data_IF_519715420685
#
_entry.id   IF_519715420685
#
_cell.length_a   1.000
_cell.length_b   1.000
_cell.length_c   1.000
_cell.angle_alpha   90.00
_cell.angle_beta   90.00
_cell.angle_gamma   90.00
#
_symmetry.space_group_name_H-M   'P 1'
#
loop_
_entity.id
_entity.type
_entity.pdbx_description
1 polymer ?
#
# COMPACT_ATOMS: atom_id res chain seq x y z
N UNK A 1 17.73 5.96 16.28
CA UNK A 1 16.89 5.22 16.81
C UNK A 1 16.19 4.98 15.50
N UNK A 2 16.20 3.27 15.52
CA UNK A 2 15.83 2.73 14.67
C UNK A 2 14.00 2.90 14.26
N UNK A 3 13.75 2.45 13.23
CA UNK A 3 12.62 2.85 12.69
C UNK A 3 11.69 1.97 13.16
N UNK A 4 9.99 2.07 13.49
CA UNK A 4 9.23 1.18 13.50
C UNK A 4 8.97 -0.33 11.94
N UNK A 5 8.65 -0.97 12.97
CA UNK A 5 8.24 -1.71 11.60
C UNK A 5 7.53 -1.54 10.05
N UNK A 6 6.41 -0.60 10.32
CA UNK A 6 5.47 -0.20 9.64
C UNK A 6 6.46 1.41 9.24
N UNK A 7 7.39 1.83 9.45
CA UNK A 7 8.24 2.90 8.85
C UNK A 7 8.97 2.19 8.40
N UNK A 8 9.72 1.21 8.63
CA UNK A 8 11.21 0.44 7.61
C UNK A 8 9.77 -0.14 6.12
N UNK A 9 9.00 -0.64 6.37
CA UNK A 9 7.54 -0.65 5.24
C UNK A 9 7.42 0.66 4.25
N UNK A 10 7.48 1.69 5.08
CA UNK A 10 6.79 3.02 4.35
C UNK A 10 8.12 2.89 3.49
N UNK A 11 9.33 3.15 4.07
CA UNK A 11 10.79 3.06 3.52
C UNK A 11 11.17 2.36 2.00
N UNK A 12 9.85 0.57 1.97
CA UNK A 12 10.69 0.27 0.85
C UNK A 12 9.73 0.39 -0.10
N UNK A 13 7.85 0.12 0.56
CA UNK A 13 6.97 0.94 -0.67
C UNK A 13 6.50 2.13 -0.43
N UNK A 14 6.54 3.18 0.28
CA UNK A 14 5.73 4.06 -0.02
C UNK A 14 6.51 5.04 -0.79
N UNK A 15 7.53 5.07 -2.20
CA UNK A 15 7.68 5.22 -2.94
C UNK A 15 6.56 4.65 -4.48
N UNK A 16 6.29 5.20 -5.45
CA UNK A 16 5.67 5.30 -6.30
C UNK A 16 6.16 4.17 -7.02
N UNK A 17 7.27 4.35 -7.61
CA UNK A 17 8.51 3.48 -8.47
C UNK A 17 8.59 2.72 -7.82
N UNK A 18 8.29 2.08 -6.73
CA UNK A 18 8.80 0.82 -6.21
C UNK A 18 7.41 -0.09 -6.56
N UNK A 19 6.29 0.32 -6.11
CA UNK A 19 4.91 0.14 -6.33
C UNK A 19 4.84 -0.04 -7.64
N UNK A 20 4.79 0.83 -8.63
CA UNK A 20 4.67 0.31 -10.05
C UNK A 20 6.05 -0.73 -10.99
N UNK A 21 7.23 -0.26 -10.33
CA UNK A 21 8.55 -2.14 -10.25
C UNK A 21 7.29 -3.28 -10.12
N UNK A 22 7.46 -3.14 -8.58
CA UNK A 22 6.53 -4.65 -8.53
C UNK A 22 5.26 -4.93 -9.37
N UNK A 23 4.86 -4.15 -9.34
CA UNK A 23 3.28 -4.29 -10.35
C UNK A 23 3.32 -5.05 -11.58
N UNK A 24 4.45 -4.45 -12.73
CA UNK A 24 5.04 -4.58 -13.77
C UNK A 24 5.81 -6.10 -13.39
N UNK A 25 6.26 -6.32 -12.26
CA UNK A 25 6.68 -8.14 -11.97
C UNK A 25 5.88 -9.12 -11.67
N UNK A 26 5.19 -8.12 -11.26
CA UNK A 26 3.78 -9.66 -11.12
C UNK A 26 2.84 -9.55 -12.51
N UNK A 27 2.37 -8.21 -12.66
CA UNK A 27 1.30 -8.55 -13.95
C UNK A 27 1.53 -9.05 -15.34
N UNK A 28 3.29 -8.39 -15.73
CA UNK A 28 3.92 -8.95 -16.92
C UNK A 28 4.96 -9.39 -17.00
N UNK A 29 5.42 -10.25 -15.71
CA UNK A 29 6.52 -10.79 -15.45
C UNK A 29 7.52 -10.11 -15.68
N UNK A 30 7.43 -8.49 -15.95
CA UNK A 30 8.99 -7.85 -15.77
C UNK A 30 9.82 -8.15 -15.19
N UNK A 31 10.89 -8.33 -15.45
CA UNK A 31 12.52 -9.10 -15.10
C UNK A 31 13.70 -8.18 -15.50
N UNK A 32 13.92 -7.29 -16.32
CA UNK A 32 14.79 -6.74 -17.19
C UNK A 32 14.70 -5.79 -17.28
N UNK A 33 16.23 -5.00 -17.12
CA UNK A 33 16.27 -3.26 -16.73
C UNK A 33 15.82 -2.66 -17.73
N UNK A 34 15.99 -3.26 -19.47
CA UNK A 34 15.48 -2.45 -20.42
C UNK A 34 13.77 -3.08 -20.37
N UNK A 35 13.14 -3.78 -19.98
CA UNK A 35 11.71 -4.13 -20.14
C UNK A 35 11.00 -2.54 -18.89
N UNK A 36 11.38 -2.46 -17.85
CA UNK A 36 11.06 -1.75 -17.01
C UNK A 36 11.11 -0.50 -17.76
N UNK A 37 12.39 -0.72 -18.33
CA UNK A 37 12.56 0.88 -19.22
C UNK A 37 11.42 1.62 -20.10
N UNK A 38 11.07 0.27 -20.65
CA UNK A 38 10.26 0.40 -22.04
C UNK A 38 8.68 0.60 -20.97
N UNK A 39 8.22 0.03 -20.27
CA UNK A 39 7.12 0.42 -19.43
C UNK A 39 6.80 1.04 -18.92
N UNK A 40 7.94 1.55 -18.11
CA UNK A 40 7.40 2.65 -17.01
C UNK A 40 7.94 3.94 -17.54
N UNK A 41 8.58 4.23 -18.67
CA UNK A 41 9.33 5.50 -19.17
C UNK A 41 10.26 6.80 -18.36
N UNK A 42 10.44 5.53 -17.10
CA UNK A 42 11.29 6.67 -16.01
C UNK A 42 12.82 6.57 -16.43
N UNK A 43 13.60 7.50 -16.10
CA UNK A 43 14.81 7.68 -16.31
C UNK A 43 15.88 6.52 -16.13
N UNK A 44 16.80 5.89 -16.58
CA UNK A 44 17.79 5.24 -16.45
C UNK A 44 18.73 5.45 -14.61
N UNK A 45 18.92 6.23 -14.70
CA UNK A 45 19.40 6.94 -13.18
C UNK A 45 18.34 6.36 -11.62
N UNK A 46 16.90 7.02 -12.06
CA UNK A 46 15.93 6.67 -11.70
C UNK A 46 15.60 5.16 -11.10
N UNK A 47 15.28 4.55 -12.17
CA UNK A 47 15.15 2.83 -12.15
C UNK A 47 16.00 2.46 -11.30
N UNK A 48 17.62 2.30 -11.91
CA UNK A 48 18.70 1.68 -11.85
C UNK A 48 18.94 1.96 -9.97
N UNK A 49 18.80 3.24 -9.29
CA UNK A 49 18.48 3.74 -8.39
C UNK A 49 17.68 2.47 -7.23
N UNK A 50 16.55 2.52 -7.53
CA UNK A 50 15.06 1.91 -7.32
C UNK A 50 15.41 0.15 -7.25
N UNK A 51 15.84 -0.36 -8.24
CA UNK A 51 16.03 -1.41 -8.77
C UNK A 51 17.03 -1.90 -7.25
N UNK A 52 18.33 -1.02 -7.55
CA UNK A 52 19.67 -1.15 -6.40
C UNK A 52 18.97 -0.75 -4.76
N UNK A 53 17.92 -0.42 -4.18
CA UNK A 53 16.90 0.20 -3.06
C UNK A 53 16.29 -1.41 -2.95
N UNK A 54 15.68 -1.81 -3.83
CA UNK A 54 14.71 -3.16 -3.64
C UNK A 54 15.35 -3.93 -3.67
N UNK A 55 17.11 -4.33 -4.25
CA UNK A 55 17.77 -5.62 -3.91
C UNK A 55 18.16 -5.39 -2.45
N UNK A 56 19.04 -4.46 -2.32
CA UNK A 56 19.10 -3.55 -0.72
C UNK A 56 18.35 -3.85 0.23
N UNK A 57 16.79 -3.89 -0.01
CA UNK A 57 16.13 -3.74 0.72
C UNK A 57 15.21 -5.58 0.93
N UNK A 58 15.67 -6.81 0.01
CA UNK A 58 15.24 -7.69 -0.24
C UNK A 58 14.23 -7.84 -0.88
N UNK A 59 13.46 -6.90 -1.49
CA UNK A 59 12.43 -6.89 -2.29
C UNK A 59 12.64 -7.93 -3.74
N UNK A 60 13.75 -7.51 -4.39
CA UNK A 60 14.24 -7.72 -5.51
C UNK A 60 15.91 -8.84 -4.81
N UNK A 61 16.05 -10.06 -6.00
CA UNK A 61 17.20 -10.34 -6.13
C UNK A 61 17.62 -10.78 -7.48
N UNK A 62 18.91 -10.45 -7.41
CA UNK A 62 19.34 -10.16 -9.01
C UNK A 62 20.24 -11.71 -9.34
N UNK A 63 19.81 -12.33 -10.84
CA UNK A 63 20.14 -13.58 -11.10
C UNK A 63 20.61 -13.14 -12.29
N UNK A 64 21.67 -13.66 -13.03
CA UNK A 64 22.61 -14.12 -14.07
C UNK A 64 21.61 -14.73 -15.13
N UNK A 65 21.66 -14.02 -16.56
CA UNK A 65 20.49 -14.70 -17.60
C UNK A 65 21.70 -14.69 -18.99
N UNK A 66 21.54 -15.80 -19.57
CA UNK A 66 22.64 -15.79 -20.58
C UNK A 66 21.59 -15.54 -22.03
N UNK A 67 21.80 -14.17 -22.62
CA UNK A 67 21.65 -13.67 -23.84
C UNK A 67 22.92 -13.25 -24.86
N UNK A 68 23.62 -13.77 -24.79
CA UNK A 68 25.11 -12.86 -24.72
C UNK A 68 25.81 -11.95 -23.83
N UNK A 69 26.08 -10.87 -23.87
CA UNK A 69 26.62 -9.95 -22.71
C UNK A 69 26.15 -10.17 -21.86
N UNK A 70 26.94 -10.38 -20.40
CA UNK A 70 26.13 -10.98 -19.24
C UNK A 70 24.93 -10.01 -19.29
N UNK A 71 23.54 -10.34 -19.13
CA UNK A 71 22.70 -9.25 -18.38
C UNK A 71 21.82 -9.93 -17.26
N UNK A 72 21.85 -8.99 -16.56
CA UNK A 72 21.11 -9.09 -15.14
C UNK A 72 19.21 -9.68 -15.13
N UNK A 73 18.83 -10.62 -14.59
CA UNK A 73 17.19 -10.51 -14.12
C UNK A 73 17.16 -10.23 -12.74
N UNK A 74 16.38 -9.40 -12.44
CA UNK A 74 15.98 -9.35 -11.02
C UNK A 74 14.24 -10.46 -10.70
N UNK A 75 14.64 -11.12 -9.73
CA UNK A 75 13.51 -11.80 -9.50
C UNK A 75 12.66 -11.38 -7.87
N UNK A 76 11.39 -11.47 -8.17
CA UNK A 76 10.49 -11.03 -6.89
C UNK A 76 11.35 -12.35 -5.77
N UNK A 77 11.63 -11.67 -4.45
CA UNK A 77 11.33 -12.56 -3.11
C UNK A 77 10.46 -13.01 -2.88
N UNK A 78 10.09 -13.62 -1.68
CA UNK A 78 9.06 -14.10 -0.75
C UNK A 78 8.84 -12.87 -0.01
N UNK A 79 9.51 -12.28 0.36
CA UNK A 79 9.13 -10.96 0.78
C UNK A 79 8.43 -10.20 -0.10
N UNK A 80 8.70 -9.98 -1.57
CA UNK A 80 7.86 -9.12 -2.30
C UNK A 80 6.54 -9.72 -2.70
N UNK A 81 6.74 -10.98 -3.16
CA UNK A 81 5.84 -12.21 -3.49
C UNK A 81 4.64 -11.78 -2.32
N UNK A 82 4.73 -11.47 -1.19
CA UNK A 82 3.92 -11.55 -0.08
C UNK A 82 3.39 -9.55 0.00
N UNK A 83 3.86 -8.89 -0.38
CA UNK A 83 3.06 -7.42 -1.23
C UNK A 83 1.65 -7.77 -2.32
N UNK A 84 1.62 -8.64 -2.79
CA UNK A 84 0.72 -9.02 -3.53
C UNK A 84 -1.15 -9.02 -2.95
N UNK A 85 -1.19 -9.29 -2.04
CA UNK A 85 -2.57 -8.30 -1.53
C UNK A 85 -2.23 -6.73 -0.85
N UNK A 86 -1.27 -6.54 -0.81
CA UNK A 86 -1.10 -4.64 -0.94
C UNK A 86 -1.87 -4.23 -1.73
N UNK A 87 -1.38 -5.11 -2.92
CA UNK A 87 -1.09 -4.19 -4.51
C UNK A 87 -2.68 -4.64 -5.00
N UNK A 88 -3.67 -5.14 -4.83
CA UNK A 88 -4.81 -5.89 -5.20
C UNK A 88 -5.81 -5.12 -4.37
N UNK A 89 -5.50 -4.76 -2.40
CA UNK A 89 -5.96 -4.37 -2.16
C UNK A 89 -5.89 -2.43 -2.85
N UNK A 90 -4.97 -1.93 -3.28
CA UNK A 90 -4.85 -0.68 -3.59
C UNK A 90 -5.72 -0.21 -5.07
N UNK A 91 -5.59 -1.83 -5.98
CA UNK A 91 -6.19 -1.79 -6.71
C UNK A 91 -7.91 -1.47 -6.75
N UNK A 92 -8.14 -2.56 -5.46
CA UNK A 92 -10.18 -2.76 -5.27
C UNK A 92 -10.06 -0.96 -4.69
N UNK A 93 -9.52 -0.41 -3.91
CA UNK A 93 -9.49 0.88 -3.05
C UNK A 93 -9.95 1.76 -4.46
N UNK A 94 -8.68 1.80 -5.22
CA UNK A 94 -8.75 2.60 -6.72
C UNK A 94 -10.06 2.82 -7.54
N UNK A 95 -10.14 1.79 -7.74
CA UNK A 95 -11.16 1.02 -8.73
C UNK A 95 -12.91 1.67 -7.88
N UNK A 96 -12.96 1.55 -6.51
CA UNK A 96 -13.90 2.32 -5.79
C UNK A 96 -13.91 3.48 -5.70
N UNK A 97 -12.94 4.01 -5.30
CA UNK A 97 -13.11 5.57 -4.97
C UNK A 97 -12.08 6.79 -5.70
N UNK A 98 -12.02 6.46 -6.79
CA UNK A 98 -10.94 7.26 -7.61
C UNK A 98 -11.45 6.94 -9.08
N UNK A 99 -11.86 8.51 -9.49
CA UNK A 99 -12.36 9.10 -10.61
C UNK A 99 -10.93 9.07 -11.62
N UNK A 100 -10.95 8.00 -12.72
CA UNK A 100 -9.81 7.94 -13.38
C UNK A 100 -10.50 8.43 -15.36
N UNK A 101 -9.43 8.89 -15.92
CA UNK A 101 -9.58 8.80 -17.44
C UNK A 101 -9.93 7.66 -18.24
N UNK A 102 -9.06 6.43 -17.10
CA UNK A 102 -9.36 4.71 -17.80
C UNK A 102 -9.64 4.01 -16.96
N UNK A 103 -10.65 3.39 -16.90
CA UNK A 103 -11.27 2.34 -15.88
C UNK A 103 -9.54 1.25 -15.82
N UNK A 104 -9.41 0.63 -14.43
CA UNK A 104 -8.92 -0.48 -13.95
C UNK A 104 -8.71 -1.52 -14.77
N UNK A 105 -7.79 -2.70 -14.98
CA UNK A 105 -8.37 -3.86 -15.96
C UNK A 105 -9.26 -4.60 -14.18
N UNK A 106 -9.93 -5.41 -14.93
CA UNK A 106 -10.74 -6.68 -14.85
C UNK A 106 -9.52 -7.17 -13.74
N UNK A 107 -10.28 -7.58 -11.84
CA UNK A 107 -9.88 -8.80 -11.50
C UNK A 107 -10.53 -10.22 -11.55
N UNK A 108 -10.03 -11.32 -12.39
CA UNK A 108 -10.73 -12.20 -12.79
C UNK A 108 -10.69 -13.45 -11.57
N UNK A 109 -10.96 -13.81 -10.69
CA UNK A 109 -11.19 -15.17 -9.60
C UNK A 109 -10.84 -16.28 -10.49
N UNK A 110 -9.85 -17.06 -10.55
CA UNK A 110 -9.92 -18.08 -11.35
C UNK A 110 -10.69 -18.79 -11.04
N UNK A 111 -10.85 -19.55 -9.38
CA UNK A 111 -11.67 -20.33 -8.92
C UNK A 111 -13.69 -20.78 -9.24
N UNK A 112 -13.75 -19.42 -9.64
CA UNK A 112 -15.19 -19.21 -10.20
C UNK A 112 -15.06 -18.49 -11.27
N UNK A 113 -13.86 -18.03 -11.78
CA UNK A 113 -14.24 -17.19 -13.54
C UNK A 113 -14.44 -16.20 -13.80
N UNK A 114 -15.19 -15.36 -12.48
CA UNK A 114 -15.71 -14.27 -13.10
C UNK A 114 -14.67 -13.24 -12.64
N UNK A 115 -15.32 -11.56 -13.31
CA UNK A 115 -14.38 -10.19 -13.27
C UNK A 115 -15.26 -9.47 -11.63
N UNK A 116 -14.61 -9.48 -10.74
CA UNK A 116 -14.95 -9.18 -9.68
C UNK A 116 -14.44 -8.30 -8.62
N UNK A 117 -14.97 -7.28 -7.35
CA UNK A 117 -13.94 -7.22 -6.46
C UNK A 117 -13.60 -7.92 -5.30
N UNK A 118 -12.96 -7.40 -4.59
CA UNK A 118 -12.05 -8.01 -3.52
C UNK A 118 -12.72 -6.97 -2.15
N UNK A 119 -12.86 -7.90 -1.47
CA UNK A 119 -13.23 -7.74 0.16
C UNK A 119 -11.55 -8.17 1.59
N UNK A 120 -11.85 -7.41 2.36
CA UNK A 120 -10.69 -7.77 3.49
C UNK A 120 -11.81 -8.56 4.29
N UNK A 121 -10.61 -9.91 4.77
CA UNK A 121 -11.23 -10.83 5.40
C UNK A 121 -10.01 -11.12 7.03
N UNK A 122 -10.50 -11.68 7.58
CA UNK A 122 -9.96 -11.98 8.94
C UNK A 122 -9.63 -13.76 8.74
N UNK A 123 -8.34 -14.00 8.43
CA UNK A 123 -7.53 -15.30 8.39
C UNK A 123 -7.57 -16.43 9.77
N UNK A 124 -7.77 -15.70 10.97
CA UNK A 124 -7.62 -15.99 12.04
C UNK A 124 -9.27 -16.78 12.34
N UNK A 125 -10.28 -16.37 11.99
CA UNK A 125 -11.59 -16.63 12.19
C UNK A 125 -12.78 -16.76 10.92
N UNK A 126 -12.65 -16.50 9.36
CA UNK A 126 -12.81 -16.77 8.43
C UNK A 126 -13.72 -15.68 8.01
N UNK A 127 -13.89 -14.53 9.12
CA UNK A 127 -15.18 -13.87 8.80
C UNK A 127 -14.46 -12.44 7.83
N UNK A 128 -15.29 -11.97 6.44
CA UNK A 128 -15.53 -10.93 5.73
C UNK A 128 -16.61 -10.64 5.85
N UNK A 129 -17.23 -9.23 5.17
CA UNK A 129 -15.89 -8.34 5.62
C UNK A 129 -15.29 -7.59 6.46
N UNK A 130 -13.97 -7.40 6.56
CA UNK A 130 -13.60 -7.00 7.44
C UNK A 130 -13.86 -5.66 7.42
N UNK A 131 -14.25 -4.25 8.55
CA UNK A 131 -13.85 -3.03 8.07
C UNK A 131 -12.77 -2.32 9.58
N UNK A 132 -12.69 -0.97 9.45
CA UNK A 132 -12.05 -0.40 10.63
C UNK A 132 -12.62 -0.41 11.72
N UNK A 133 -13.97 -0.57 11.51
CA UNK A 133 -15.18 -0.37 12.91
C UNK A 133 -15.31 -1.72 13.39
N UNK A 134 -14.74 -2.95 12.53
CA UNK A 134 -15.12 -3.77 13.27
C UNK A 134 -13.33 -4.64 14.11
N UNK A 135 -12.52 -3.42 14.49
CA UNK A 135 -11.54 -3.85 14.99
C UNK A 135 -10.71 -2.60 15.88
N UNK A 136 -10.22 -3.02 16.95
CA UNK A 136 -9.86 -2.14 17.76
C UNK A 136 -8.10 -2.47 17.47
N UNK A 137 -7.28 -0.97 17.21
CA UNK A 137 -6.17 -0.54 17.36
C UNK A 137 -5.26 -0.48 18.47
N UNK A 138 -4.14 -1.17 18.70
CA UNK A 138 -3.38 -0.41 20.09
C UNK A 138 -1.95 -0.37 19.45
N UNK A 139 -1.56 0.66 20.14
CA UNK A 139 -0.11 1.08 19.74
C UNK A 139 0.90 1.15 20.89
N UNK A 140 2.01 1.03 20.81
CA UNK A 140 3.04 0.58 21.93
C UNK A 140 3.11 1.88 21.92
N UNK A 141 3.96 2.89 23.35
CA UNK A 141 4.18 4.22 23.75
C UNK A 141 4.81 4.78 22.81
N UNK A 142 5.93 4.13 22.19
CA UNK A 142 6.93 4.58 21.88
C UNK A 142 7.25 4.96 20.19
N UNK A 143 6.29 3.74 19.18
CA UNK A 143 5.79 3.98 17.89
C UNK A 143 5.90 5.78 17.00
N UNK A 144 7.07 5.58 16.74
CA UNK A 144 7.67 7.25 16.25
C UNK A 144 7.84 6.56 15.12
N UNK A 145 6.95 7.45 14.30
CA UNK A 145 6.98 7.59 12.78
C UNK A 145 7.81 8.70 12.15
N UNK A 146 8.02 9.67 13.06
CA UNK A 146 8.88 11.04 12.95
C UNK A 146 10.21 11.18 12.32
N UNK A 147 11.11 9.77 12.79
CA UNK A 147 12.60 9.48 12.08
C UNK A 147 12.48 9.08 10.56
N UNK A 148 11.26 8.53 9.79
CA UNK A 148 11.96 8.00 8.38
C UNK A 148 11.45 9.02 7.54
N UNK A 149 12.15 9.62 6.67
CA UNK A 149 12.18 10.01 5.46
C UNK A 149 11.74 9.21 4.10
N UNK A 150 10.73 9.28 3.87
CA UNK A 150 10.74 8.20 2.39
C UNK A 150 11.15 9.24 1.33
N UNK A 151 12.43 8.62 0.57
CA UNK A 151 12.57 9.85 -0.62
C UNK A 151 11.51 10.62 -1.26
N UNK A 152 11.32 11.78 -1.52
CA UNK A 152 10.51 12.52 -2.24
C UNK A 152 10.86 13.06 -3.56
N UNK A 153 11.41 12.04 -4.59
CA UNK A 153 11.72 11.99 -6.12
C UNK A 153 10.73 12.51 -6.98
N UNK A 154 10.72 13.71 -6.94
CA UNK A 154 10.39 14.13 -8.10
C UNK A 154 8.92 14.25 -8.79
N UNK A 155 7.86 15.26 -8.35
CA UNK A 155 6.38 15.22 -8.71
C UNK A 155 6.65 15.65 -10.57
N UNK A 156 8.17 16.18 -11.05
CA UNK A 156 7.87 16.83 -12.07
C UNK A 156 8.74 16.64 -13.10
N UNK A 157 9.02 15.67 -13.67
CA UNK A 157 10.04 15.03 -14.94
C UNK A 157 9.46 13.67 -15.07
N UNK A 158 8.39 13.06 -15.06
CA UNK A 158 7.65 11.94 -15.87
C UNK A 158 6.63 12.64 -17.22
N UNK A 159 6.93 12.03 -17.76
CA UNK A 159 6.05 11.64 -19.34
C UNK A 159 4.65 11.05 -18.69
N UNK A 160 3.91 11.98 -18.74
CA UNK A 160 2.56 11.92 -18.24
C UNK A 160 1.89 10.10 -18.29
N UNK A 161 2.21 9.79 -17.30
CA UNK A 161 1.51 8.49 -17.20
C UNK A 161 0.48 8.16 -17.09
N UNK A 162 -0.12 9.09 -16.97
CA UNK A 162 -1.28 9.23 -16.78
C UNK A 162 -2.85 8.60 -18.32
N UNK A 163 -2.13 8.41 -19.07
CA UNK A 163 -2.34 7.49 -20.30
C UNK A 163 -2.02 5.94 -19.99
N UNK A 164 -1.12 5.41 -18.79
CA UNK A 164 -0.94 4.43 -19.14
C UNK A 164 -2.08 3.60 -18.17
N UNK A 165 -2.99 2.67 -18.84
CA UNK A 165 -3.71 1.25 -18.03
C UNK A 165 -3.68 0.95 -16.61
N UNK A 166 -2.07 0.68 -16.95
CA UNK A 166 -1.65 0.29 -15.26
C UNK A 166 -0.46 1.18 -14.53
N UNK A 167 -0.92 2.37 -14.30
CA UNK A 167 -0.80 3.68 -13.43
C UNK A 167 -2.05 3.59 -12.62
N UNK A 168 -1.85 2.80 -11.31
CA UNK A 168 -2.88 2.26 -10.61
C UNK A 168 -2.98 3.24 -9.13
N UNK A 169 -1.74 4.30 -9.60
CA UNK A 169 -1.36 4.74 -7.93
C UNK A 169 -1.71 5.81 -7.46
N UNK A 170 -2.41 6.82 -8.37
CA UNK A 170 -1.87 8.49 -7.68
C UNK A 170 -2.74 9.20 -6.84
N UNK A 171 -3.85 8.64 -6.28
CA UNK A 171 -4.19 9.27 -5.03
C UNK A 171 -4.25 7.92 -3.72
N UNK A 172 -4.00 6.64 -4.27
CA UNK A 172 -3.04 5.90 -2.89
C UNK A 172 -1.64 6.38 -2.79
N UNK A 173 -0.82 6.85 -3.69
CA UNK A 173 0.50 7.87 -2.78
C UNK A 173 0.25 9.32 -2.54
N UNK A 174 -0.87 9.86 -2.74
CA UNK A 174 -1.26 10.98 -2.02
C UNK A 174 -1.63 10.57 -0.71
N UNK A 175 -1.97 9.29 0.28
CA UNK A 175 -2.75 8.95 0.73
C UNK A 175 -1.38 8.07 1.86
N UNK A 176 -0.39 7.32 1.24
CA UNK A 176 0.92 6.45 2.07
C UNK A 176 1.78 6.75 1.44
N UNK A 177 2.18 7.57 0.21
CA UNK A 177 3.03 8.21 -0.05
C UNK A 177 4.25 8.63 1.08
N UNK A 178 3.39 9.62 1.85
CA UNK A 178 4.45 10.02 2.83
C UNK A 178 3.88 9.61 4.08
N UNK A 179 5.29 9.59 5.15
CA UNK A 179 4.82 9.13 6.73
C UNK A 179 3.87 10.19 7.40
N UNK A 180 3.51 11.27 7.20
CA UNK A 180 2.53 11.80 7.71
C UNK A 180 1.32 11.84 7.94
N UNK A 181 0.43 11.25 6.30
CA UNK A 181 -0.43 10.70 5.74
C UNK A 181 -0.30 9.54 6.18
N UNK A 182 0.65 8.53 6.12
CA UNK A 182 -0.11 7.30 6.78
C UNK A 182 -0.15 7.23 8.44
N UNK A 183 0.46 8.01 9.36
CA UNK A 183 0.65 8.40 10.68
C UNK A 183 -0.96 9.18 10.94
N UNK A 184 -1.22 10.09 10.33
CA UNK A 184 -3.07 10.36 10.34
C UNK A 184 -3.83 9.69 9.98
N UNK A 185 -3.67 8.92 9.17
CA UNK A 185 -4.45 7.90 8.89
C UNK A 185 -4.58 6.77 10.13
N UNK A 186 -3.65 6.52 10.48
CA UNK A 186 -3.40 5.31 11.66
C UNK A 186 -4.18 5.98 12.68
N UNK A 187 -3.87 7.34 13.17
CA UNK A 187 -4.27 7.87 14.38
C UNK A 187 -5.78 7.91 14.31
N UNK A 188 -6.70 7.97 12.84
CA UNK A 188 -7.59 8.21 12.69
C UNK A 188 -8.75 7.22 12.96
N UNK A 189 -7.82 5.92 12.22
CA UNK A 189 -8.56 4.35 12.74
C UNK A 189 -8.04 4.11 14.11
N UNK A 190 -7.51 5.03 15.00
CA UNK A 190 -8.08 4.85 16.31
C UNK A 190 -8.97 5.61 17.44
N UNK A 191 -9.74 6.54 16.03
CA UNK A 191 -10.84 7.63 16.45
C UNK A 191 -10.04 8.61 16.71
N UNK A 192 -9.21 8.97 16.74
CA UNK A 192 -8.48 10.17 17.38
C UNK A 192 -9.10 11.56 15.79
N UNK A 193 -9.87 12.54 16.57
CA UNK A 193 -10.73 13.76 15.49
C UNK A 193 -10.27 14.78 16.25
N UNK A 194 -9.40 15.28 16.97
CA UNK A 194 -9.68 16.64 17.31
C UNK A 194 -8.29 16.68 16.86
N UNK A 195 -7.61 18.28 16.12
CA UNK A 195 -6.07 18.53 16.35
C UNK A 195 -5.42 18.65 16.88
N UNK A 196 -5.74 18.61 18.28
CA UNK A 196 -4.77 18.53 19.56
C UNK A 196 -4.93 16.94 19.90
N UNK A 197 -5.72 16.19 19.97
CA UNK A 197 -5.33 14.87 19.46
C UNK A 197 -3.70 14.52 19.19
N UNK A 198 -4.68 14.36 17.54
CA UNK A 198 -3.45 14.22 16.91
C UNK A 198 -2.02 14.72 16.67
N UNK A 199 -1.85 16.10 16.95
CA UNK A 199 -0.78 16.63 17.42
C UNK A 199 -0.01 16.02 18.52
N UNK A 200 -0.51 15.93 20.04
CA UNK A 200 -0.33 15.33 21.46
C UNK A 200 -0.02 13.66 20.90
N UNK A 201 -0.25 13.05 20.15
CA UNK A 201 -0.09 11.80 19.95
C UNK A 201 0.75 11.44 19.00
N UNK A 202 0.98 12.10 17.83
CA UNK A 202 1.88 12.29 16.65
C UNK A 202 3.10 12.63 16.76
N UNK A 203 3.51 13.61 17.84
CA UNK A 203 4.48 14.66 17.87
C UNK A 203 4.59 15.53 16.77
N UNK A 204 3.84 15.94 15.78
CA UNK A 204 4.03 16.31 14.29
C UNK A 204 3.88 18.05 14.30
N UNK A 205 4.92 17.99 13.51
CA UNK A 205 4.92 20.30 13.47
C UNK A 205 3.31 20.33 12.92
N UNK A 206 3.05 21.47 14.01
CA UNK A 206 1.75 22.10 13.48
C UNK A 206 1.17 21.90 12.11
N UNK A 207 2.11 22.64 11.61
CA UNK A 207 1.92 23.13 10.64
C UNK A 207 2.21 22.47 9.35
N UNK A 208 2.53 21.07 9.37
CA UNK A 208 2.44 19.62 8.60
C UNK A 208 1.09 18.59 8.98
N UNK A 209 0.93 18.68 9.78
CA UNK A 209 -0.57 17.89 10.39
C UNK A 209 -1.56 19.13 9.90
N UNK A 210 -1.14 20.40 9.67
CA UNK A 210 -2.62 21.33 8.70
C UNK A 210 -2.38 20.89 8.02
N UNK A 211 -1.17 21.07 6.88
CA UNK A 211 -1.09 20.45 5.59
C UNK A 211 -1.67 18.86 5.68
N UNK A 212 -1.81 18.18 6.00
CA UNK A 212 -2.11 16.80 5.96
C UNK A 212 -3.63 16.98 6.08
N UNK A 213 -4.39 17.44 7.18
CA UNK A 213 -5.89 17.12 7.43
C UNK A 213 -6.07 17.87 6.46
N UNK A 214 -5.62 19.07 6.37
CA UNK A 214 -6.52 19.39 4.77
C UNK A 214 -6.67 19.21 3.63
N UNK A 215 -5.21 18.54 3.12
CA UNK A 215 -5.04 17.29 1.68
C UNK A 215 -6.03 16.15 1.90
N UNK A 216 -5.57 15.64 3.37
CA UNK A 216 -6.97 14.79 3.35
C UNK A 216 -8.64 15.06 3.27
N UNK A 217 -8.65 15.99 3.60
CA UNK A 217 -10.22 16.94 3.11
C UNK A 217 -10.30 16.92 1.51
N UNK A 218 -9.16 17.58 1.00
CA UNK A 218 -9.29 17.77 -0.31
C UNK A 218 -9.36 16.27 -1.30
N UNK A 219 -8.60 15.82 -0.60
CA UNK A 219 -9.13 14.02 -1.34
C UNK A 219 -9.98 13.39 -0.73
N UNK A 220 -11.06 13.85 -0.28
CA UNK A 220 -12.44 13.53 0.51
C UNK A 220 -12.01 11.57 1.46
N UNK A 221 -10.92 11.82 1.65
CA UNK A 221 -10.34 11.08 2.84
C UNK A 221 -11.29 11.69 4.50
N UNK A 222 -11.47 12.76 4.71
CA UNK A 222 -11.72 13.42 5.50
C UNK A 222 -12.56 14.34 5.19
N UNK A 223 -13.73 13.80 6.51
CA UNK A 223 -14.77 15.51 6.43
C UNK A 223 -14.30 15.94 7.57
N UNK A 224 -14.64 17.56 7.68
CA UNK A 224 -14.44 18.62 9.18
C UNK A 224 -15.72 18.85 9.65
N UNK A 225 -16.01 18.47 10.71
CA UNK A 225 -17.23 18.45 11.24
C UNK A 225 -16.77 19.66 12.69
N UNK A 226 -17.20 20.85 12.94
CA UNK A 226 -16.51 22.22 13.28
C UNK A 226 -15.15 21.95 14.02
N UNK A 227 -14.38 21.27 14.68
CA UNK A 227 -13.20 21.17 15.46
C UNK A 227 -12.94 19.69 15.13
N UNK A 228 -13.71 18.80 14.72
CA UNK A 228 -13.20 17.30 14.22
C UNK A 228 -13.39 16.93 13.03
N UNK A 229 -12.35 15.93 12.75
CA UNK A 229 -11.98 15.49 11.50
C UNK A 229 -12.11 14.02 11.85
N UNK A 230 -13.16 13.68 11.00
CA UNK A 230 -13.43 11.98 10.75
C UNK A 230 -13.12 11.67 9.62
N UNK A 231 -13.09 10.22 9.48
CA UNK A 231 -13.01 9.66 8.24
C UNK A 231 -14.59 9.48 7.50
N UNK A 232 -14.57 9.78 6.27
CA UNK A 232 -15.61 9.90 4.77
C UNK A 232 -15.38 8.33 5.22
N UNK A 233 -16.60 7.43 4.04
CA UNK A 233 -16.73 6.18 3.46
C UNK A 233 -15.33 5.73 2.40
N UNK A 234 -14.84 6.52 1.89
CA UNK A 234 -13.96 6.58 1.06
C UNK A 234 -12.89 6.53 2.09
N UNK A 235 -12.05 7.23 3.09
CA UNK A 235 -10.86 7.27 3.94
C UNK A 235 -11.25 5.76 4.71
N UNK A 236 -12.55 5.23 5.55
CA UNK A 236 -13.18 3.85 5.66
C UNK A 236 -12.57 2.93 4.99
N UNK A 237 -12.89 2.84 3.31
CA UNK A 237 -12.39 1.93 2.87
C UNK A 237 -10.94 1.69 2.84
N UNK A 238 -10.21 2.98 3.13
CA UNK A 238 -8.80 2.74 2.86
C UNK A 238 -7.83 1.75 3.82
N UNK A 239 -8.89 1.39 4.68
CA UNK A 239 -8.21 0.22 6.07
C UNK A 239 -8.03 -1.07 5.19
N UNK A 240 -8.36 -1.70 4.33
CA UNK A 240 -8.02 -2.54 3.46
C UNK A 240 -6.47 -2.59 3.48
N UNK A 241 -5.91 -1.42 2.51
CA UNK A 241 -5.01 -1.13 2.04
C UNK A 241 -3.88 -1.02 3.14
N UNK A 242 -4.11 -0.73 4.53
CA UNK A 242 -3.58 -0.07 5.74
C UNK A 242 -3.17 -1.44 6.61
N UNK A 243 -4.41 -2.34 6.45
CA UNK A 243 -4.00 -3.69 7.60
C UNK A 243 -3.16 -4.45 6.90
N UNK A 244 -3.27 -4.68 5.48
CA UNK A 244 -2.52 -5.36 4.88
C UNK A 244 -0.99 -4.79 5.25
N UNK A 245 -0.89 -3.96 4.67
CA UNK A 245 0.45 -3.01 5.04
C UNK A 245 0.88 -3.21 6.20
N UNK A 246 -0.15 -2.72 7.68
CA UNK A 246 0.91 -3.24 8.75
C UNK A 246 1.43 -5.24 9.10
N UNK A 247 0.48 -5.67 8.52
CA UNK A 247 0.26 -7.12 8.94
C UNK A 247 1.85 -7.29 8.29
N UNK A 248 2.03 -7.09 7.20
CA UNK A 248 3.46 -7.27 5.83
C UNK A 248 4.60 -6.75 6.81
N UNK A 249 4.86 -5.43 7.07
CA UNK A 249 5.62 -4.85 7.87
C UNK A 249 5.59 -5.70 8.93
N UNK A 250 5.27 -5.87 10.03
CA UNK A 250 5.34 -6.50 11.05
C UNK A 250 5.43 -8.42 10.70
N UNK A 251 5.65 -8.71 9.81
CA UNK A 251 5.93 -10.41 9.47
C UNK A 251 7.54 -10.01 8.82
N UNK A 252 8.06 -8.83 7.88
CA UNK A 252 9.09 -8.80 7.34
C UNK A 252 10.32 -8.06 8.06
N UNK A 253 9.84 -7.17 9.22
CA UNK A 253 10.54 -6.18 9.65
C UNK A 253 10.77 -6.13 10.97
N UNK A 254 11.85 -6.38 11.92
CA UNK A 254 12.03 -6.24 13.17
C UNK A 254 12.04 -4.39 13.51
N UNK A 255 11.17 -4.79 14.05
CA UNK A 255 10.74 -2.89 14.41
C UNK A 255 11.33 -2.68 16.03
N UNK A 256 11.80 -1.35 15.92
CA UNK A 256 12.37 -1.52 17.48
C UNK A 256 11.19 -1.21 18.34
N UNK A 257 12.00 -2.15 19.84
CA UNK A 257 10.55 -2.22 20.82
C UNK A 257 10.22 -1.35 21.18
N UNK A 258 8.59 -1.62 21.39
CA UNK A 258 7.16 -0.65 21.54
C UNK A 258 7.07 -0.32 20.86
N UNK A 259 7.32 -0.25 19.13
CA UNK A 259 6.80 0.32 18.09
C UNK A 259 5.90 -0.50 17.46
N UNK A 260 5.15 -1.53 17.85
CA UNK A 260 4.50 -2.17 17.23
C UNK A 260 2.80 -1.83 17.13
N UNK A 261 2.01 -1.88 16.25
CA UNK A 261 0.80 -1.81 15.97
C UNK A 261 0.09 -2.94 15.84
N UNK A 262 -0.72 -3.42 16.45
CA UNK A 262 -1.21 -4.76 16.71
C UNK A 262 -2.63 -4.08 16.70
N UNK A 263 -3.69 -4.78 15.61
CA UNK A 263 -4.71 -5.15 15.08
C UNK A 263 -5.62 -6.17 15.79
N UNK A 264 -6.52 -5.73 16.52
CA UNK A 264 -7.70 -6.97 16.89
C UNK A 264 -8.49 -7.09 16.18
N UNK A 265 -9.07 -8.12 15.76
CA UNK A 265 -10.53 -7.94 15.11
C UNK A 265 -11.86 -8.49 16.87
N UNK A 266 -12.78 -7.61 16.24
CA UNK A 266 -13.49 -7.75 17.60
C UNK A 266 -14.40 -8.32 17.67
N UNK A 267 -14.63 -9.44 16.24
CA UNK A 267 -15.49 -10.36 16.83
C UNK A 267 -14.73 -11.78 17.58
N UNK A 268 -13.46 -12.21 16.98
CA UNK A 268 -12.59 -13.04 17.28
C UNK A 268 -11.60 -12.84 18.15
N UNK A 269 -11.29 -11.37 19.04
CA UNK A 269 -10.52 -11.22 19.92
C UNK A 269 -8.96 -11.71 19.70
N UNK A 270 -8.95 -11.73 18.27
CA UNK A 270 -7.08 -11.96 17.95
C UNK A 270 -6.87 -11.28 17.10
N UNK A 271 -5.71 -10.98 17.08
CA UNK A 271 -5.10 -10.35 16.00
C UNK A 271 -5.19 -10.67 14.34
N UNK A 272 -5.41 -9.47 13.56
CA UNK A 272 -5.75 -9.56 12.74
C UNK A 272 -5.14 -9.92 11.46
N UNK A 273 -5.32 -11.23 10.70
CA UNK A 273 -4.38 -11.39 9.93
C UNK A 273 -5.17 -11.74 8.55
N UNK A 274 -5.22 -10.34 7.78
CA UNK A 274 -5.20 -10.26 6.82
C UNK A 274 -5.59 -11.15 5.42
N UNK A 275 -6.51 -11.62 5.06
CA UNK A 275 -6.80 -11.90 3.63
C UNK A 275 -7.73 -11.52 2.45
N UNK A 276 -7.63 -11.79 1.47
CA UNK A 276 -8.55 -10.83 0.48
C UNK A 276 -9.82 -11.99 0.16
N UNK A 277 -10.70 -12.07 -0.23
CA UNK A 277 -12.24 -12.96 -0.27
C UNK A 277 -13.16 -12.15 -1.59
N UNK A 278 -12.95 -13.09 -2.53
CA UNK A 278 -13.76 -13.05 -3.85
C UNK A 278 -14.97 -12.52 -3.29
N UNK A 279 -15.73 -10.92 -4.17
CA UNK A 279 -17.22 -10.38 -3.47
C UNK A 279 -18.40 -11.43 -3.93
N UNK A 280 -17.82 -12.63 -5.05
CA UNK A 280 -19.34 -13.12 -5.98
C UNK A 280 -19.26 -14.72 -5.30
N UNK A 281 -17.94 -15.09 -4.56
CA UNK A 281 -18.11 -16.57 -4.71
C UNK A 281 -17.78 -16.98 -3.17
N UNK A 282 -16.93 -15.67 -2.40
CA UNK A 282 -17.05 -15.76 -0.65
C UNK A 282 -15.84 -16.53 -0.69
N UNK A 283 -14.75 -17.26 -1.53
CA UNK A 283 -13.90 -17.70 -1.49
C UNK A 283 -12.63 -16.94 -1.58
N UNK A 284 -11.52 -17.60 -0.48
CA UNK A 284 -9.97 -16.72 -0.05
C UNK A 284 -9.50 -16.67 -1.73
N UNK A 285 -9.16 -15.61 -2.32
CA UNK A 285 -8.15 -14.96 -3.15
C UNK A 285 -6.71 -15.45 -2.57
N UNK A 286 -6.26 -15.81 -2.90
CA UNK A 286 -4.13 -16.00 -3.13
C UNK A 286 -3.97 -15.34 -4.55
N UNK A 287 -1.98 -15.58 -4.47
CA UNK A 287 -1.62 -14.91 -5.65
C UNK A 287 -2.30 -15.64 -6.62
N UNK A 288 -2.09 -17.26 -7.05
CA UNK A 288 -2.19 -18.16 -7.86
C UNK A 288 -3.96 -17.91 -8.35
N UNK A 289 -4.57 -17.66 -7.28
CA UNK A 289 -6.29 -17.67 -7.48
C UNK A 289 -6.77 -16.79 -8.65
N UNK A 290 -5.87 -15.33 -8.80
CA UNK A 290 -6.66 -14.20 -9.36
C UNK A 290 -5.32 -14.16 -10.16
N UNK A 291 -6.33 -12.98 -11.90
CA UNK A 291 -5.68 -12.77 -12.86
C UNK A 291 -6.30 -11.27 -13.03
N UNK A 292 -5.54 -10.50 -13.48
CA UNK A 292 -5.77 -9.59 -14.10
C UNK A 292 -5.88 -9.58 -15.54
N UNK A 293 -7.19 -8.83 -16.59
CA UNK A 293 -7.18 -9.27 -17.65
C UNK A 293 -6.46 -7.51 -17.88
N UNK A 294 -5.96 -7.50 -18.35
CA UNK A 294 -4.95 -6.78 -18.85
C UNK A 294 -5.15 -5.79 -20.55
N UNK A 295 -6.05 -7.01 -21.38
CA UNK A 295 -6.40 -6.84 -22.49
C UNK A 295 -8.12 -5.86 -22.80
N UNK A 296 -8.98 -6.02 -21.65
CA UNK A 296 -9.83 -5.51 -21.65
C UNK A 296 -10.18 -4.59 -22.08
N UNK A 297 -11.70 -4.02 -22.95
CA UNK A 297 -11.14 -3.10 -24.24
C UNK A 297 -11.71 -1.66 -23.72
#
# INVERSE_FOLDING_TARGET
>A
MEPSAIGQALLAVGDQWTLLILQRAFLKHTRRFADWRAELGVSESVLAGRLREMVAGGLLRPAPYRSGRTRTEYWLTEKAIDLWPLLVSIWSWERAWVTRPHPLPDLVHLGCGRSGDVELGCSSCGKAPVAARDTTMTRAMNTTFAHVSAPRLHRRTVRDVSTDALSYLPATMEILGDRWSTVVLAAAFMRMRRFSEFEAKLKAPPSVLSDRLRRFTELDVFYQNGLEYRLTTKGQAFFGVYSVLVDWAQRWYAGAPDTRITINHTICQRELVPYLRCTLCLEPMSRSAIRFDLHAP
#
